data_IF_350092893259
#
_entry.id   IF_350092893259
#
_cell.length_a   1.000
_cell.length_b   1.000
_cell.length_c   1.000
_cell.angle_alpha   90.00
_cell.angle_beta   90.00
_cell.angle_gamma   90.00
#
_symmetry.space_group_name_H-M   'P 1'
#
loop_
_entity.id
_entity.type
_entity.pdbx_description
1 polymer ?
#
# COMPACT_ATOMS: atom_id res chain seq x y z
N UNK A 1 -4.55 -16.04 -21.22
CA UNK A 1 -4.28 -14.28 -21.79
C UNK A 1 -5.64 -13.45 -22.01
N UNK A 2 -5.85 -12.42 -20.95
CA UNK A 2 -6.77 -11.26 -21.31
C UNK A 2 -6.47 -10.11 -21.41
N UNK A 3 -6.58 -9.39 -22.47
CA UNK A 3 -5.70 -8.23 -23.05
C UNK A 3 -4.82 -8.20 -22.73
N UNK A 4 -3.36 -8.97 -23.07
CA UNK A 4 -2.64 -9.13 -22.80
C UNK A 4 -1.88 -9.34 -21.83
N UNK A 5 -2.47 -9.66 -20.74
CA UNK A 5 -2.13 -10.35 -19.27
C UNK A 5 -2.51 -11.35 -18.98
N UNK A 6 -1.56 -12.04 -17.93
CA UNK A 6 -1.56 -13.51 -17.26
C UNK A 6 -2.97 -13.59 -16.59
N UNK A 7 -3.80 -14.78 -17.05
CA UNK A 7 -5.07 -14.88 -16.24
C UNK A 7 -4.42 -15.63 -14.65
N UNK A 8 -4.37 -15.60 -13.58
CA UNK A 8 -4.46 -16.10 -12.43
C UNK A 8 -5.55 -16.86 -12.00
N UNK A 9 -5.50 -17.96 -12.09
CA UNK A 9 -6.62 -19.02 -11.59
C UNK A 9 -6.64 -19.24 -10.19
N UNK A 10 -7.80 -19.24 -9.40
CA UNK A 10 -8.09 -19.57 -8.02
C UNK A 10 -7.97 -20.96 -7.79
N UNK A 11 -6.34 -21.16 -7.76
CA UNK A 11 -6.14 -22.69 -7.49
C UNK A 11 -4.98 -22.43 -6.71
N UNK A 12 -4.16 -23.34 -5.58
CA UNK A 12 -3.58 -23.50 -5.21
C UNK A 12 -2.31 -22.49 -4.73
N UNK A 13 -3.26 -21.29 -4.04
CA UNK A 13 -3.10 -19.66 -3.77
C UNK A 13 -2.31 -18.90 -4.67
N UNK A 14 -2.11 -19.21 -5.89
CA UNK A 14 -1.66 -18.42 -6.56
C UNK A 14 -1.56 -16.97 -6.60
N UNK A 15 -2.78 -16.47 -6.30
CA UNK A 15 -3.42 -14.83 -6.12
C UNK A 15 -2.85 -14.29 -5.04
N UNK A 16 -2.41 -14.96 -3.84
CA UNK A 16 -1.97 -14.84 -2.59
C UNK A 16 -0.11 -14.74 -2.67
N UNK A 17 0.05 -15.41 -3.02
CA UNK A 17 1.55 -15.63 -3.77
C UNK A 17 2.42 -14.56 -4.32
N UNK A 18 1.54 -14.28 -5.33
CA UNK A 18 1.77 -12.72 -6.14
C UNK A 18 1.11 -11.59 -5.03
N UNK A 19 0.78 -11.51 -4.68
CA UNK A 19 -0.10 -10.35 -3.89
C UNK A 19 1.42 -10.27 -2.89
N UNK A 20 1.67 -11.14 -1.76
CA UNK A 20 2.57 -11.22 -0.54
C UNK A 20 4.27 -11.07 -1.86
N UNK A 21 4.44 -11.88 -3.23
CA UNK A 21 5.72 -10.87 -3.36
C UNK A 21 5.78 -9.89 -3.68
N UNK A 22 4.38 -9.12 -3.95
CA UNK A 22 4.53 -7.44 -4.30
C UNK A 22 4.76 -7.07 -3.48
N UNK A 23 4.20 -7.61 -2.11
CA UNK A 23 4.21 -6.32 -0.96
C UNK A 23 5.39 -6.69 0.11
N UNK A 24 6.25 -7.83 -0.48
CA UNK A 24 7.58 -7.78 0.33
C UNK A 24 8.88 -7.52 -0.40
N UNK A 25 8.52 -6.90 -2.02
CA UNK A 25 9.52 -6.65 -2.20
C UNK A 25 10.23 -4.99 -1.51
N UNK A 26 11.61 -5.69 -1.84
CA UNK A 26 12.30 -4.12 -1.07
C UNK A 26 12.42 -2.85 -1.35
N UNK A 27 11.57 -2.30 -2.40
CA UNK A 27 11.61 -1.63 -2.86
C UNK A 27 10.38 -1.02 -2.42
N UNK A 28 9.40 -1.26 -1.88
CA UNK A 28 8.19 -1.22 -1.31
C UNK A 28 8.31 -0.68 0.39
N UNK A 29 8.85 0.73 0.36
CA UNK A 29 8.42 1.95 1.74
C UNK A 29 7.01 1.66 1.61
N UNK A 30 6.35 1.10 2.48
CA UNK A 30 4.54 0.40 2.39
C UNK A 30 4.00 0.89 1.01
N UNK A 31 4.31 -0.35 -0.12
CA UNK A 31 3.22 0.79 -1.05
C UNK A 31 1.47 0.53 -0.59
N UNK A 32 1.12 1.14 -0.86
CA UNK A 32 -0.71 1.15 -0.81
C UNK A 32 -1.36 0.41 -1.66
N UNK A 33 -2.01 -0.12 -1.28
CA UNK A 33 -2.95 -0.94 -2.01
C UNK A 33 -3.45 -0.51 -3.22
N UNK A 34 -3.20 0.78 -3.27
CA UNK A 34 -3.14 1.46 -4.64
C UNK A 34 -2.20 1.14 -5.43
N UNK A 35 -0.97 1.26 -5.33
CA UNK A 35 0.37 0.93 -6.10
C UNK A 35 0.56 -0.30 -6.42
N UNK A 36 0.07 -1.23 -4.96
CA UNK A 36 0.07 -2.96 -5.22
C UNK A 36 -0.51 -2.94 -6.52
N UNK A 37 -2.15 -2.62 -6.64
CA UNK A 37 -3.08 -2.51 -7.48
C UNK A 37 -2.60 -1.94 -9.29
N UNK A 38 -2.27 -1.30 -9.15
CA UNK A 38 -1.70 -0.84 -10.50
C UNK A 38 -0.63 -1.12 -11.27
N UNK A 39 0.67 -1.71 -10.22
CA UNK A 39 1.37 -2.42 -10.66
C UNK A 39 1.30 -4.21 -11.26
N UNK A 40 0.55 -4.31 -10.14
CA UNK A 40 0.24 -5.99 -10.75
C UNK A 40 -0.77 -6.13 -11.62
N UNK A 41 -1.50 -5.17 -11.93
CA UNK A 41 -3.06 -5.11 -13.05
C UNK A 41 -1.87 -5.28 -14.64
N UNK A 42 -0.36 -4.36 -14.70
CA UNK A 42 -0.09 -4.13 -16.11
C UNK A 42 0.13 -5.72 -16.32
N UNK A 43 0.41 -6.74 -15.32
CA UNK A 43 0.93 -8.37 -15.76
C UNK A 43 -0.02 -9.07 -15.73
N UNK A 44 -0.84 -9.11 -14.56
CA UNK A 44 -1.94 -10.43 -13.74
C UNK A 44 -3.20 -9.60 -14.31
N UNK A 45 -4.21 -10.76 -14.05
CA UNK A 45 -5.36 -10.44 -13.92
C UNK A 45 -6.66 -11.57 -13.76
N UNK A 46 -7.57 -11.42 -12.41
CA UNK A 46 -8.18 -12.22 -12.20
C UNK A 46 -9.48 -10.76 -11.55
N UNK A 47 -10.79 -12.06 -11.54
CA UNK A 47 -11.78 -10.84 -11.50
C UNK A 47 -11.51 -9.99 -9.83
N UNK A 48 -11.17 -10.63 -8.84
CA UNK A 48 -11.21 -9.99 -7.46
C UNK A 48 -10.05 -9.66 -7.02
N UNK A 49 -9.34 -8.93 -8.20
CA UNK A 49 -7.73 -8.64 -7.67
C UNK A 49 -7.72 -7.90 -6.46
N UNK A 50 -8.85 -6.27 -7.02
CA UNK A 50 -8.65 -5.17 -6.07
C UNK A 50 -8.83 -5.53 -4.58
N UNK A 51 -9.98 -6.32 -4.53
CA UNK A 51 -10.64 -6.78 -3.40
C UNK A 51 -9.27 -7.60 -2.62
N UNK A 52 -8.65 -8.57 -3.31
CA UNK A 52 -7.48 -9.27 -2.37
C UNK A 52 -6.53 -8.55 -1.94
N UNK A 53 -6.67 -7.56 -3.23
CA UNK A 53 -5.20 -7.07 -2.06
C UNK A 53 -5.17 -5.96 -1.23
N UNK A 54 -6.75 -5.51 -1.22
CA UNK A 54 -7.30 -4.76 -0.07
C UNK A 54 -7.42 -5.53 0.88
N UNK A 55 -7.60 -6.16 1.12
CA UNK A 55 -8.11 -7.64 2.36
C UNK A 55 -6.30 -8.06 2.84
N UNK A 56 -5.46 -8.38 1.98
CA UNK A 56 -4.20 -8.56 2.24
C UNK A 56 -3.60 -7.67 2.66
N UNK A 57 -3.34 -6.38 2.36
CA UNK A 57 -3.10 -4.91 2.96
C UNK A 57 -3.62 -4.38 4.56
N UNK A 58 -5.26 -4.85 4.57
CA UNK A 58 -6.07 -4.43 5.69
C UNK A 58 -4.93 -5.55 7.07
N UNK A 59 -4.96 -7.10 6.63
CA UNK A 59 -4.49 -7.72 7.50
C UNK A 59 -2.77 -8.06 7.86
N UNK A 60 -2.05 -7.05 7.01
CA UNK A 60 -0.41 -7.02 7.54
C UNK A 60 -0.60 -6.20 8.34
N UNK A 61 0.08 -6.60 9.59
CA UNK A 61 0.40 -5.89 10.97
C UNK A 61 1.56 -4.72 10.38
N UNK A 62 2.07 -5.02 10.05
CA UNK A 62 3.02 -3.85 9.57
C UNK A 62 2.33 -2.90 8.67
N UNK A 63 1.99 -3.05 7.93
CA UNK A 63 0.85 -2.06 7.38
C UNK A 63 -0.27 -1.62 8.40
N UNK A 64 -0.63 -1.79 9.73
CA UNK A 64 -1.94 -1.68 10.33
C UNK A 64 -0.78 -0.58 11.20
N UNK A 65 0.07 -0.46 11.63
CA UNK A 65 1.16 -0.29 12.55
C UNK A 65 1.24 1.03 11.72
N UNK A 66 2.39 1.17 10.87
CA UNK A 66 2.17 2.56 10.07
C UNK A 66 0.92 3.28 10.18
N UNK A 67 -0.02 2.85 9.65
CA UNK A 67 -1.28 3.65 9.53
C UNK A 67 -1.60 4.21 10.34
N UNK A 68 -1.55 3.31 11.94
CA UNK A 68 -1.88 3.62 13.61
C UNK A 68 -0.82 4.85 13.68
N UNK A 69 0.40 5.27 13.36
CA UNK A 69 1.60 6.18 13.48
C UNK A 69 1.10 7.10 12.96
N UNK A 70 0.66 7.10 11.37
CA UNK A 70 -0.11 8.18 10.41
C UNK A 70 -0.69 8.96 11.22
N UNK A 71 -2.19 7.99 11.35
CA UNK A 71 -3.44 8.47 12.10
C UNK A 71 -3.08 9.21 13.85
N UNK A 72 -2.37 8.98 14.13
CA UNK A 72 -2.58 10.15 15.88
C UNK A 72 -1.94 11.56 15.56
N UNK A 73 -3.01 12.07 15.38
CA UNK A 73 -3.23 13.68 15.41
C UNK A 73 -2.09 14.25 15.38
N UNK A 74 -1.35 14.72 14.79
CA UNK A 74 -0.14 15.35 14.94
C UNK A 74 -0.23 16.13 15.71
N UNK A 75 0.28 15.83 16.83
CA UNK A 75 -0.07 16.25 18.42
C UNK A 75 0.21 17.41 18.04
N UNK A 76 -0.79 18.57 18.96
CA UNK A 76 -0.63 19.90 18.99
C UNK A 76 0.70 20.82 18.45
N UNK A 77 0.45 21.27 16.97
CA UNK A 77 1.20 21.92 16.58
C UNK A 77 2.06 23.42 17.82
N UNK A 78 3.23 22.39 18.28
CA UNK A 78 3.73 23.37 18.95
C UNK A 78 4.07 24.82 18.27
N UNK A 79 3.07 25.83 18.69
CA UNK A 79 3.24 27.40 17.97
C UNK A 79 4.82 27.46 18.12
N UNK A 80 5.67 27.37 17.18
CA UNK A 80 7.09 27.54 17.30
C UNK A 80 6.87 29.30 17.12
N UNK A 81 7.14 29.84 18.26
CA UNK A 81 6.88 31.59 18.41
C UNK A 81 7.85 31.88 17.07
N UNK A 82 7.81 32.48 16.36
CA UNK A 82 8.19 32.84 15.24
C UNK A 82 9.35 34.31 16.10
N UNK A 83 10.51 33.99 15.73
CA UNK A 83 11.51 35.36 16.37
C UNK A 83 11.31 36.03 15.37
N UNK A 84 10.76 37.14 16.60
CA UNK A 84 10.41 38.86 15.95
C UNK A 84 11.60 39.18 15.32
N UNK A 85 11.42 38.96 14.00
CA UNK A 85 12.60 39.44 13.18
C UNK A 85 12.25 41.06 13.03
N UNK A 86 12.76 41.69 13.72
CA UNK A 86 13.04 43.67 14.09
C UNK A 86 13.72 43.34 12.51
N UNK A 87 13.13 44.24 11.46
CA UNK A 87 13.65 45.38 10.83
C UNK A 87 13.85 46.76 11.79
N UNK A 88 15.14 46.64 11.06
CA UNK A 88 15.80 48.36 11.23
C UNK A 88 15.43 48.92 12.05
#
# INVERSE_FOLDING_TARGET
RYEDRLCVPRVDDFQERIIEEAHSSKYSINPGSTKMYHDLRKVYWWSSMKKGIVEFVANCPNCQQVKVEHQRPAGMAQDIELPKLKCG
#
